data_IF_507719926139
#
_entry.id   IF_507719926139
#
_cell.length_a   1.000
_cell.length_b   1.000
_cell.length_c   1.000
_cell.angle_alpha   90.00
_cell.angle_beta   90.00
_cell.angle_gamma   90.00
#
_symmetry.space_group_name_H-M   'P 1'
#
loop_
_entity.id
_entity.type
_entity.pdbx_description
1 polymer ?
#
# COMPACT_ATOMS: atom_id res chain seq x y z
N UNK A 1 9.18 -8.86 11.71
CA UNK A 1 8.24 -8.36 11.57
C UNK A 1 6.99 -8.92 12.63
N UNK A 2 6.34 -8.41 13.65
CA UNK A 2 5.78 -8.98 14.47
C UNK A 2 4.46 -8.80 14.28
N UNK A 3 3.21 -9.53 14.08
CA UNK A 3 1.92 -9.10 13.65
C UNK A 3 0.95 -7.91 14.57
N UNK A 4 1.65 -6.98 14.92
CA UNK A 4 1.42 -6.24 16.05
C UNK A 4 1.68 -4.64 15.48
N UNK A 5 2.17 -4.50 13.89
CA UNK A 5 2.68 -2.97 13.11
C UNK A 5 3.60 -2.62 14.14
N UNK A 6 4.07 -1.14 13.53
CA UNK A 6 5.29 -0.95 13.67
C UNK A 6 5.17 -0.07 15.34
N UNK A 7 6.20 -0.31 16.14
CA UNK A 7 5.99 0.29 17.40
C UNK A 7 6.41 1.59 17.46
N UNK A 8 6.48 2.41 18.85
CA UNK A 8 6.78 3.93 18.59
C UNK A 8 7.97 4.25 18.02
N UNK A 9 8.81 3.20 18.91
CA UNK A 9 10.25 3.42 18.55
C UNK A 9 11.03 2.95 17.54
N UNK A 10 10.32 1.99 16.52
CA UNK A 10 10.29 1.54 15.51
C UNK A 10 10.24 2.61 14.48
N UNK A 11 8.93 3.68 14.73
CA UNK A 11 8.09 4.68 14.21
C UNK A 11 9.86 5.83 14.39
N UNK A 12 10.18 6.08 15.44
CA UNK A 12 11.11 6.96 15.26
C UNK A 12 12.48 6.86 14.76
N UNK A 13 12.58 5.28 15.28
CA UNK A 13 14.13 4.98 14.15
C UNK A 13 13.77 5.32 12.79
N UNK A 14 12.58 4.80 12.15
CA UNK A 14 12.31 4.90 10.59
C UNK A 14 12.33 6.65 10.35
N UNK A 15 12.26 7.51 11.23
CA UNK A 15 11.58 8.39 10.50
C UNK A 15 13.38 9.36 10.81
N UNK A 16 14.17 9.19 12.21
CA UNK A 16 15.33 9.42 11.92
C UNK A 16 16.33 9.22 11.30
N UNK A 17 15.93 7.98 10.08
CA UNK A 17 17.22 7.35 9.49
C UNK A 17 17.03 7.57 8.02
N UNK A 18 14.89 8.16 8.05
CA UNK A 18 14.47 8.83 6.85
C UNK A 18 15.47 10.53 6.68
N UNK A 19 15.35 11.06 7.69
CA UNK A 19 15.73 12.64 7.61
C UNK A 19 17.52 12.48 7.68
N UNK A 20 18.62 11.38 8.39
CA UNK A 20 19.53 11.33 8.01
C UNK A 20 19.85 10.94 6.62
N UNK A 21 19.03 10.48 5.77
CA UNK A 21 19.34 9.86 4.27
C UNK A 21 18.53 10.81 3.27
N UNK A 22 17.86 11.99 3.76
CA UNK A 22 17.18 12.83 3.11
C UNK A 22 16.49 12.04 2.13
N UNK A 23 15.50 11.00 2.89
CA UNK A 23 14.44 9.95 1.92
C UNK A 23 13.17 10.25 3.21
N UNK A 24 12.26 10.03 2.38
CA UNK A 24 10.70 9.66 3.19
C UNK A 24 10.77 8.14 3.30
N UNK A 25 10.68 7.26 4.25
CA UNK A 25 10.38 6.13 4.56
C UNK A 25 9.38 6.24 4.79
N UNK A 26 8.60 4.45 4.95
CA UNK A 26 7.37 3.58 4.75
C UNK A 26 7.19 2.91 5.66
N UNK A 27 6.44 2.61 6.48
CA UNK A 27 6.02 1.73 7.35
C UNK A 27 4.83 0.74 7.21
N UNK A 28 4.65 -0.43 7.53
CA UNK A 28 3.35 -1.28 7.52
C UNK A 28 2.69 -0.97 8.34
N UNK A 29 1.32 -1.07 7.90
CA UNK A 29 -0.04 -1.00 8.80
C UNK A 29 -1.09 -2.31 8.72
N UNK A 30 -1.43 -3.00 9.98
CA UNK A 30 -2.26 -3.81 9.58
C UNK A 30 -3.52 -3.33 10.04
N UNK A 31 -4.08 -2.13 9.89
CA UNK A 31 -5.56 -1.46 10.46
C UNK A 31 -5.69 0.24 9.70
N UNK A 32 -6.17 0.58 10.48
CA UNK A 32 -6.19 1.95 10.49
C UNK A 32 -5.03 2.47 9.42
N UNK A 33 -4.84 3.86 8.17
CA UNK A 33 -3.63 4.67 9.01
C UNK A 33 -3.53 5.60 10.07
N UNK A 34 -1.79 5.43 10.40
CA UNK A 34 -1.98 6.64 11.69
C UNK A 34 -1.68 7.71 11.04
N UNK A 35 -2.05 9.02 11.41
CA UNK A 35 -2.42 9.91 11.19
C UNK A 35 -0.75 11.23 11.06
N UNK A 36 0.51 10.24 11.32
CA UNK A 36 1.73 10.28 11.12
C UNK A 36 2.33 10.67 9.86
N UNK A 37 2.03 12.16 9.48
CA UNK A 37 2.62 12.49 8.21
C UNK A 37 4.02 12.62 8.01
N UNK A 38 4.92 12.20 9.14
CA UNK A 38 6.33 11.98 8.71
C UNK A 38 6.95 10.63 8.22
N UNK A 39 5.88 9.86 7.57
CA UNK A 39 6.48 8.64 7.29
C UNK A 39 5.18 8.80 6.11
N UNK A 40 5.34 7.51 5.02
CA UNK A 40 4.30 6.95 4.29
C UNK A 40 3.98 5.99 5.20
N UNK A 41 2.42 5.53 4.26
CA UNK A 41 1.92 4.23 4.81
C UNK A 41 1.55 3.09 4.19
N UNK A 42 2.13 1.97 4.37
CA UNK A 42 1.18 0.75 3.58
C UNK A 42 0.26 -0.17 4.34
N UNK A 43 -0.79 -0.32 3.72
CA UNK A 43 -1.79 -1.08 4.26
C UNK A 43 -1.75 -2.54 3.43
N UNK A 44 -1.10 -3.34 4.07
CA UNK A 44 -0.59 -4.77 4.30
C UNK A 44 -1.34 -5.67 4.93
N UNK A 45 -2.80 -6.54 4.88
CA UNK A 45 -2.80 -7.58 5.85
C UNK A 45 -2.61 -8.48 5.02
N UNK A 46 -2.56 -9.30 4.25
CA UNK A 46 -1.91 -10.36 3.54
C UNK A 46 -0.88 -11.31 4.52
N UNK A 47 0.34 -10.71 4.45
CA UNK A 47 1.26 -11.08 5.26
C UNK A 47 2.42 -11.94 3.83
N UNK A 48 1.86 -11.38 2.76
CA UNK A 48 2.53 -12.35 1.59
C UNK A 48 1.37 -13.38 0.92
N UNK A 49 0.60 -13.50 1.53
CA UNK A 49 -0.49 -14.52 1.44
C UNK A 49 -1.05 -14.14 -0.20
N UNK A 50 -1.24 -13.10 -0.66
CA UNK A 50 -2.04 -12.47 -1.67
C UNK A 50 -3.46 -12.63 -1.66
N UNK A 51 -3.88 -12.61 -0.02
CA UNK A 51 -5.74 -12.57 -0.12
C UNK A 51 -6.00 -11.19 0.00
N UNK A 52 -7.10 -10.91 -1.04
CA UNK A 52 -7.71 -9.26 -0.94
C UNK A 52 -8.53 -9.40 0.70
N UNK A 53 -8.33 -7.92 1.16
CA UNK A 53 -8.94 -7.59 1.72
C UNK A 53 -10.41 -7.38 1.91
N UNK A 54 -11.55 -7.61 3.04
CA UNK A 54 -13.14 -7.57 2.80
C UNK A 54 -12.99 -5.98 2.90
N UNK A 55 -12.44 -5.39 3.68
CA UNK A 55 -12.62 -3.93 3.30
C UNK A 55 -10.59 -3.03 3.49
N UNK A 56 -11.09 -1.65 2.80
CA UNK A 56 -9.72 -0.97 2.99
C UNK A 56 -10.21 -0.26 4.50
N UNK A 57 -8.87 0.49 4.51
CA UNK A 57 -8.84 1.46 5.28
C UNK A 57 -9.55 2.99 4.68
N UNK A 58 -9.93 3.86 5.49
CA UNK A 58 -10.06 4.93 5.00
C UNK A 58 -8.77 5.84 5.41
N UNK A 59 -8.90 6.74 4.07
CA UNK A 59 -7.79 7.84 4.07
C UNK A 59 -8.34 9.15 4.40
N UNK A 60 -7.72 10.03 5.06
CA UNK A 60 -7.98 11.33 5.34
C UNK A 60 -7.30 12.28 4.50
N UNK A 61 -8.00 13.07 3.93
CA UNK A 61 -7.65 14.61 2.70
C UNK A 61 -6.51 15.09 3.08
N UNK A 62 -5.58 15.28 4.29
CA UNK A 62 -4.45 16.19 4.77
C UNK A 62 -3.37 14.65 5.94
N UNK A 63 -3.71 13.75 5.32
CA UNK A 63 -3.43 12.31 5.75
C UNK A 63 -1.98 12.24 5.13
N UNK A 64 -1.46 11.44 5.55
CA UNK A 64 0.28 10.33 5.03
C UNK A 64 -0.13 9.88 3.89
N UNK A 65 0.93 10.17 3.17
CA UNK A 65 0.86 9.47 1.47
C UNK A 65 0.84 7.78 1.65
N UNK A 66 -0.93 7.44 1.55
CA UNK A 66 -1.18 6.09 1.65
C UNK A 66 -0.88 4.98 0.83
N UNK A 67 -0.34 3.54 1.11
CA UNK A 67 -0.58 2.42 -0.15
C UNK A 67 -1.15 1.55 0.19
N UNK A 68 -1.85 0.51 -0.65
CA UNK A 68 -2.57 -0.40 -0.72
C UNK A 68 -2.22 -1.75 -0.98
N UNK A 69 -2.07 -2.69 -0.28
CA UNK A 69 -1.64 -3.88 -1.04
C UNK A 69 -2.31 -5.06 -0.32
N UNK A 70 -2.01 -6.30 -1.02
CA UNK A 70 -3.20 -7.95 -0.82
C UNK A 70 -3.55 -8.28 -1.75
N UNK A 71 -3.20 -9.08 -2.52
CA UNK A 71 -4.10 -10.05 -3.66
C UNK A 71 -4.47 -8.80 -4.86
N UNK A 72 -3.89 -7.81 -4.70
CA UNK A 72 -4.00 -7.13 -5.91
C UNK A 72 -3.51 -7.49 -7.52
N UNK A 73 -4.52 -7.55 -8.35
CA UNK A 73 -3.93 -7.73 -9.96
C UNK A 73 -4.61 -6.85 -11.05
N UNK A 74 -4.66 -7.88 -11.78
CA UNK A 74 -5.40 -7.84 -13.58
C UNK A 74 -6.72 -7.88 -13.27
N UNK A 75 -7.53 -8.60 -12.11
CA UNK A 75 -8.94 -9.37 -12.37
C UNK A 75 -9.77 -8.39 -10.96
N UNK A 76 -9.13 -7.91 -10.34
CA UNK A 76 -9.91 -6.78 -9.56
C UNK A 76 -9.08 -5.27 -9.19
N UNK A 77 -8.00 -5.14 -9.60
CA UNK A 77 -7.46 -3.66 -9.93
C UNK A 77 -8.40 -2.37 -9.82
N UNK A 78 -9.34 -2.80 -10.61
CA UNK A 78 -10.16 -1.31 -10.49
C UNK A 78 -11.01 -0.91 -9.95
N UNK A 79 -11.85 -2.66 -9.05
CA UNK A 79 -12.66 -2.88 -8.35
C UNK A 79 -12.42 -2.43 -6.95
N UNK A 80 -10.84 -2.61 -6.57
CA UNK A 80 -10.13 -2.18 -5.51
C UNK A 80 -9.78 -0.59 -5.70
N UNK A 81 -9.80 0.07 -6.73
CA UNK A 81 -9.41 1.57 -6.57
C UNK A 81 -10.65 2.04 -6.89
N UNK A 82 -12.19 1.76 -6.74
CA UNK A 82 -13.13 2.23 -6.79
C UNK A 82 -14.04 1.76 -5.27
N UNK A 83 -13.22 0.19 -4.67
CA UNK A 83 -13.66 0.09 -3.39
C UNK A 83 -12.44 1.19 -2.31
N UNK A 84 -11.59 1.63 -2.54
CA UNK A 84 -10.32 2.41 -1.66
C UNK A 84 -11.21 3.78 -1.41
N UNK A 85 -12.28 4.65 -2.50
CA UNK A 85 -13.28 5.88 -2.26
C UNK A 85 -12.67 6.67 -1.94
N UNK A 86 -11.26 7.02 -2.05
CA UNK A 86 -10.10 7.86 -2.04
C UNK A 86 -11.27 9.04 -1.85
N UNK A 87 -10.94 10.38 -0.88
CA UNK A 87 -11.37 11.66 -1.43
C UNK A 87 -10.92 12.65 -2.46
N UNK A 88 -11.48 13.00 -2.99
CA UNK A 88 -11.27 14.20 -4.53
C UNK A 88 -9.65 14.84 -4.06
N UNK A 89 -8.69 14.37 -4.73
CA UNK A 89 -7.44 14.96 -4.94
C UNK A 89 -6.17 14.30 -3.62
N UNK A 90 -6.64 13.28 -3.19
CA UNK A 90 -5.96 12.57 -2.60
C UNK A 90 -4.73 11.78 -3.55
N UNK A 91 -3.86 11.85 -2.65
CA UNK A 91 -2.92 10.94 -3.88
C UNK A 91 -2.55 9.48 -2.84
N UNK A 92 -2.69 8.09 -3.34
CA UNK A 92 -2.17 7.02 -2.91
C UNK A 92 -1.42 5.99 -4.08
N UNK A 93 -1.23 4.95 -3.05
CA UNK A 93 -0.76 4.09 -4.33
C UNK A 93 -1.60 2.58 -4.24
N UNK A 94 -0.92 1.85 -5.00
CA UNK A 94 -1.42 0.23 -4.45
C UNK A 94 -0.53 -0.38 -5.08
N UNK A 95 0.05 -1.36 -4.54
CA UNK A 95 1.41 -2.65 -4.71
C UNK A 95 0.89 -3.75 -4.84
N UNK A 96 1.46 -5.01 -5.60
CA UNK A 96 1.66 -5.51 -6.33
C UNK A 96 2.75 -6.95 -5.92
N UNK A 97 2.33 -7.76 -5.66
CA UNK A 97 3.58 -8.69 -5.42
C UNK A 97 3.25 -10.16 -6.77
N UNK A 98 2.72 -10.87 -6.03
CA UNK A 98 2.18 -12.13 -6.93
C UNK A 98 0.81 -11.87 -8.35
N UNK A 99 0.44 -10.74 -8.03
CA UNK A 99 -0.34 -10.36 -9.10
C UNK A 99 0.17 -10.02 -10.41
N UNK A 100 1.56 -9.62 -10.42
CA UNK A 100 2.72 -8.86 -11.36
C UNK A 100 3.30 -9.59 -11.28
N UNK A 101 3.01 -11.49 -11.06
CA UNK A 101 4.61 -12.02 -11.40
C UNK A 101 3.75 -13.30 -12.19
N UNK A 102 4.95 -14.43 -12.62
CA UNK A 102 4.58 -15.35 -13.55
C UNK A 102 6.32 -15.88 -12.94
N UNK A 103 6.37 -17.46 -12.48
CA UNK A 103 6.89 -18.00 -11.67
C UNK A 103 8.55 -16.89 -11.33
N UNK A 104 7.69 -16.09 -10.40
CA UNK A 104 8.27 -15.54 -9.63
C UNK A 104 9.40 -13.90 -10.21
N UNK A 105 8.96 -14.16 -11.44
CA UNK A 105 9.43 -13.34 -12.07
C UNK A 105 8.27 -12.29 -12.44
N UNK A 106 8.82 -10.72 -12.71
CA UNK A 106 8.05 -9.78 -13.18
C UNK A 106 7.58 -9.83 -14.99
N UNK A 107 6.41 -9.86 -14.85
CA UNK A 107 5.34 -10.35 -16.10
C UNK A 107 4.57 -9.02 -16.46
N UNK A 108 5.18 -8.52 -17.42
CA UNK A 108 5.20 -7.03 -18.18
C UNK A 108 3.32 -7.54 -18.88
N UNK A 109 3.23 -8.34 -19.17
CA UNK A 109 1.97 -8.25 -19.37
C UNK A 109 1.04 -8.55 -18.43
N UNK A 110 1.57 -9.15 -17.37
CA UNK A 110 0.15 -8.53 -16.29
C UNK A 110 0.12 -7.45 -15.88
N UNK A 111 1.20 -6.53 -15.93
CA UNK A 111 1.36 -5.20 -15.67
C UNK A 111 0.47 -4.42 -16.26
N UNK A 112 0.64 -4.63 -18.04
CA UNK A 112 -0.18 -4.07 -18.40
C UNK A 112 -1.62 -4.28 -18.47
N UNK A 113 -2.50 -5.70 -18.01
CA UNK A 113 -3.37 -5.87 -17.97
C UNK A 113 -3.69 -5.01 -16.78
N UNK A 114 -3.18 -4.72 -15.58
CA UNK A 114 -3.84 -4.15 -14.30
C UNK A 114 -3.59 -2.71 -14.96
N UNK A 115 -2.86 -1.67 -15.95
CA UNK A 115 -2.83 -0.58 -15.91
C UNK A 115 -4.20 -0.59 -17.24
N UNK A 116 -4.28 -1.28 -18.07
CA UNK A 116 -5.69 -1.55 -18.55
C UNK A 116 -6.85 -1.58 -18.25
N UNK A 117 -7.04 -2.42 -16.70
CA UNK A 117 -8.08 -2.16 -16.08
C UNK A 117 -8.53 -1.42 -15.47
N UNK A 118 -7.42 -0.31 -15.32
CA UNK A 118 -8.31 0.86 -13.89
C UNK A 118 -7.40 2.43 -14.98
N UNK A 119 -6.88 2.16 -16.29
CA UNK A 119 -6.90 3.98 -17.17
C UNK A 119 -7.53 3.01 -18.27
N UNK A 120 -8.04 2.17 -18.27
CA UNK A 120 -7.99 1.76 -20.05
C UNK A 120 -9.36 1.60 -20.38
#
# INVERSE_FOLDING_TARGET
>A
HGFLGSTAEQIENCVRFGRSQTIRTMLQTLGAFPDDARLDWLYDTSFGTGKTPESWPTMTAAGPFCGFSGGIGAHNAASVVQAIAAPAGSQYWIDMESGVRTEDRFDLAKCEAVCRAVFG
#
